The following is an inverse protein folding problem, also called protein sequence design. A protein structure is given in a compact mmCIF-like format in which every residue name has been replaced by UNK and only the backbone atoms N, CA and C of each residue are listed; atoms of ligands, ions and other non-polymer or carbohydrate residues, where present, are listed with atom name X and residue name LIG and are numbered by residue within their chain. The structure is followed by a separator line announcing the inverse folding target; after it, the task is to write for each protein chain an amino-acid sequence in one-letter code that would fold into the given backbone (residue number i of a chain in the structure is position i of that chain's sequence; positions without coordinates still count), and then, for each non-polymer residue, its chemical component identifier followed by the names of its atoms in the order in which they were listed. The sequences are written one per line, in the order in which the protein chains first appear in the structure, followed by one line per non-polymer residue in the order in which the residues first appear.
data_IF_763304655741
#
_entry.id   IF_763304655741
#
_cell.length_a   1.000
_cell.length_b   1.000
_cell.length_c   1.000
_cell.angle_alpha   90.00
_cell.angle_beta   90.00
_cell.angle_gamma   90.00
#
_symmetry.space_group_name_H-M   'P 1'
#
loop_
_entity.id
_entity.type
_entity.pdbx_description
1 polymer ?
#
# COMPACT_ATOMS: atom_id res chain seq x y z
N UNK A 1 5.89 -14.38 -71.63
CA UNK A 1 5.73 -12.80 -71.47
C UNK A 1 5.75 -12.96 -69.78
N UNK A 2 6.78 -11.93 -69.68
CA UNK A 2 7.30 -12.00 -68.21
C UNK A 2 6.73 -12.04 -66.55
N UNK A 3 7.15 -12.44 -66.02
CA UNK A 3 7.12 -12.37 -64.39
C UNK A 3 7.79 -11.95 -64.06
N UNK A 4 7.59 -10.85 -63.12
CA UNK A 4 8.14 -9.29 -61.93
C UNK A 4 7.93 -10.15 -60.75
N UNK A 5 9.05 -10.00 -60.48
CA UNK A 5 9.36 -10.81 -58.73
C UNK A 5 9.17 -9.15 -58.02
N UNK A 6 8.87 -9.29 -56.70
CA UNK A 6 8.65 -8.21 -55.90
C UNK A 6 9.11 -8.54 -54.82
N UNK A 7 10.59 -7.92 -54.32
CA UNK A 7 11.65 -8.28 -53.08
C UNK A 7 11.45 -7.88 -51.93
N UNK A 8 10.74 -8.37 -50.72
CA UNK A 8 10.46 -7.97 -49.61
C UNK A 8 11.62 -7.16 -49.18
N UNK A 9 11.72 -5.98 -48.91
CA UNK A 9 12.57 -5.56 -47.99
C UNK A 9 12.52 -6.03 -46.62
N UNK A 10 12.90 -6.48 -46.06
CA UNK A 10 13.42 -7.18 -44.24
C UNK A 10 14.67 -5.66 -43.91
N UNK A 11 13.67 -4.75 -43.10
CA UNK A 11 14.58 -3.64 -42.29
C UNK A 11 14.88 -4.59 -41.14
N UNK A 12 16.21 -4.10 -41.34
CA UNK A 12 17.60 -5.04 -40.15
C UNK A 12 17.15 -3.41 -39.21
N UNK A 13 17.06 -4.00 -37.93
CA UNK A 13 16.76 -2.95 -36.65
C UNK A 13 17.95 -3.32 -35.94
N UNK A 14 18.86 -3.35 -36.33
CA UNK A 14 20.35 -3.57 -35.23
C UNK A 14 20.91 -2.14 -35.41
N UNK A 15 20.50 -0.92 -34.50
CA UNK A 15 21.57 0.13 -34.58
C UNK A 15 20.60 0.67 -33.70
N UNK A 16 20.69 0.68 -31.83
CA UNK A 16 20.40 1.94 -30.77
C UNK A 16 21.51 1.95 -30.43
N UNK A 17 21.72 3.31 -30.01
CA UNK A 17 23.29 3.61 -29.46
C UNK A 17 22.67 3.13 -27.89
N UNK A 18 23.61 2.55 -27.35
CA UNK A 18 23.78 2.33 -26.13
C UNK A 18 24.30 3.46 -25.36
N UNK A 19 23.88 4.60 -24.60
CA UNK A 19 24.54 5.59 -23.48
C UNK A 19 25.15 4.98 -22.46
N UNK A 20 26.16 4.47 -22.96
CA UNK A 20 27.33 4.35 -21.52
C UNK A 20 27.83 5.26 -20.99
N UNK A 21 27.13 6.21 -20.03
CA UNK A 21 28.24 7.73 -19.60
C UNK A 21 28.91 6.47 -18.57
N UNK A 22 30.05 7.28 -19.14
CA UNK A 22 31.03 6.80 -18.23
C UNK A 22 31.86 7.28 -17.02
N UNK A 23 31.90 6.65 -16.02
CA UNK A 23 32.21 7.28 -14.81
C UNK A 23 33.53 7.15 -14.87
N UNK A 24 33.74 8.40 -15.04
CA UNK A 24 35.38 8.61 -14.47
C UNK A 24 36.20 8.44 -13.34
N UNK A 25 36.81 7.69 -13.02
CA UNK A 25 37.49 7.11 -11.50
C UNK A 25 37.94 8.77 -11.12
N UNK A 26 37.35 9.44 -9.83
CA UNK A 26 37.94 10.53 -8.80
C UNK A 26 37.89 10.03 -7.12
N UNK A 27 39.15 9.60 -7.20
CA UNK A 27 39.70 9.86 -5.47
C UNK A 27 38.33 9.51 -4.85
N UNK A 28 39.52 8.15 -4.26
CA UNK A 28 38.65 7.39 -2.22
C UNK A 28 39.30 8.50 -1.50
N UNK A 29 38.38 9.66 -1.04
CA UNK A 29 37.58 10.03 0.13
C UNK A 29 36.69 9.30 0.63
N UNK A 30 37.45 9.26 1.86
CA UNK A 30 36.62 8.71 3.13
C UNK A 30 35.52 9.93 3.33
N UNK A 31 34.23 9.65 2.11
CA UNK A 31 32.90 10.15 2.90
C UNK A 31 32.06 9.32 3.86
N UNK A 32 32.04 10.11 5.40
CA UNK A 32 31.20 9.35 6.15
C UNK A 32 29.85 9.36 5.64
N UNK A 33 29.32 8.49 5.80
CA UNK A 33 27.90 8.68 4.70
C UNK A 33 27.30 9.92 5.98
N UNK A 34 26.85 11.34 4.80
CA UNK A 34 25.63 12.01 5.24
C UNK A 34 24.91 11.88 5.26
N UNK A 35 24.59 11.98 7.47
CA UNK A 35 23.60 11.73 7.54
C UNK A 35 21.98 11.06 7.36
N UNK A 36 21.68 9.89 6.86
CA UNK A 36 20.46 9.10 6.79
C UNK A 36 18.72 10.00 7.77
N UNK A 37 19.51 10.44 9.10
CA UNK A 37 18.49 11.39 10.04
C UNK A 37 18.24 12.61 9.33
N UNK A 38 19.07 13.61 8.51
CA UNK A 38 18.76 14.64 7.92
C UNK A 38 17.39 14.26 6.74
N UNK A 39 17.22 13.87 6.42
CA UNK A 39 16.45 13.54 5.01
C UNK A 39 14.53 13.82 5.67
N UNK A 40 14.31 15.01 5.43
CA UNK A 40 12.63 15.47 5.67
C UNK A 40 11.55 14.01 5.12
N UNK A 41 11.13 13.54 6.11
CA UNK A 41 10.23 12.42 6.10
C UNK A 41 8.93 13.09 5.21
N UNK A 42 8.95 12.72 4.00
CA UNK A 42 7.37 12.71 3.47
C UNK A 42 6.13 12.05 3.67
N UNK A 43 5.31 12.74 4.95
CA UNK A 43 4.59 11.73 5.44
C UNK A 43 3.59 11.94 4.30
N UNK A 44 2.54 10.41 4.57
CA UNK A 44 1.11 10.45 3.53
C UNK A 44 0.07 11.97 4.48
N UNK A 45 -0.52 12.41 3.80
CA UNK A 45 -1.43 13.22 3.88
C UNK A 45 -2.52 12.65 5.00
N UNK A 46 -3.00 13.44 6.15
CA UNK A 46 -4.59 13.17 7.04
C UNK A 46 -5.14 12.99 6.16
N UNK A 47 -6.02 12.39 6.50
CA UNK A 47 -7.47 12.07 5.08
C UNK A 47 -8.80 12.35 5.71
N UNK A 48 -9.78 13.13 5.51
CA UNK A 48 -10.27 13.59 6.54
C UNK A 48 -11.90 12.46 6.29
N UNK A 49 -12.77 12.35 6.93
CA UNK A 49 -13.98 11.37 7.56
C UNK A 49 -15.07 12.29 6.27
N UNK A 50 -15.80 11.25 5.46
CA UNK A 50 -17.22 11.66 4.89
C UNK A 50 -17.81 12.04 5.90
N UNK A 51 -18.95 12.54 6.27
CA UNK A 51 -20.02 12.73 7.47
C UNK A 51 -20.94 11.40 7.21
N UNK A 52 -20.90 11.15 8.70
CA UNK A 52 -21.56 9.45 8.94
C UNK A 52 -20.46 8.65 8.98
N UNK A 53 -19.43 9.22 8.97
CA UNK A 53 -18.38 7.74 9.14
C UNK A 53 -18.05 8.23 10.51
N UNK A 54 -17.20 6.84 11.04
CA UNK A 54 -16.62 6.88 12.43
C UNK A 54 -15.79 7.24 12.44
N UNK A 55 -15.44 8.66 13.28
CA UNK A 55 -14.30 8.87 14.14
C UNK A 55 -13.92 8.30 14.99
N UNK A 56 -12.33 8.36 15.34
CA UNK A 56 -11.74 8.19 16.11
C UNK A 56 -11.28 9.23 16.80
N UNK A 57 -10.42 8.74 18.39
CA UNK A 57 -9.82 9.85 18.98
C UNK A 57 -8.25 10.21 18.03
N UNK A 58 -8.27 11.57 17.63
CA UNK A 58 -6.97 11.72 17.29
C UNK A 58 -7.51 12.15 15.75
N UNK A 59 -8.57 11.91 15.45
CA UNK A 59 -9.06 12.32 13.90
C UNK A 59 -9.73 14.09 13.70
N UNK A 60 -9.43 14.47 12.79
CA UNK A 60 -10.20 15.84 12.79
C UNK A 60 -11.79 15.75 13.00
N UNK A 61 -12.19 16.67 14.08
CA UNK A 61 -13.59 16.51 14.34
C UNK A 61 -14.59 17.23 12.60
N UNK A 62 -13.74 18.15 11.92
CA UNK A 62 -14.81 18.29 10.76
C UNK A 62 -14.82 17.08 9.07
N UNK A 63 -16.11 16.45 9.53
CA UNK A 63 -16.12 15.69 8.24
C UNK A 63 -17.19 16.59 7.28
N UNK A 64 -16.57 15.98 6.20
CA UNK A 64 -16.71 16.57 4.43
C UNK A 64 -18.28 16.03 4.30
N UNK A 65 -18.86 16.64 4.00
CA UNK A 65 -20.39 16.32 3.52
C UNK A 65 -20.45 16.03 1.90
N UNK A 66 -21.21 14.59 2.35
CA UNK A 66 -21.31 13.45 0.83
C UNK A 66 -21.04 14.55 -0.41
N UNK A 67 -21.56 15.71 -0.17
CA UNK A 67 -21.69 17.03 -1.44
C UNK A 67 -20.72 17.38 -2.33
N UNK A 68 -19.54 17.13 -1.27
CA UNK A 68 -18.44 17.57 -1.93
C UNK A 68 -17.72 16.92 -2.51
N UNK A 69 -18.44 15.50 -3.21
CA UNK A 69 -18.08 14.44 -4.32
C UNK A 69 -18.87 15.07 -5.39
N UNK A 70 -19.72 15.62 -4.94
CA UNK A 70 -21.22 15.74 -6.35
C UNK A 70 -20.13 16.19 -8.11
N UNK A 71 -20.81 15.13 -8.95
CA UNK A 71 -20.68 15.01 -10.42
C UNK A 71 -18.90 14.89 -10.39
N UNK A 72 -18.04 14.68 -9.30
CA UNK A 72 -16.62 14.53 -9.62
C UNK A 72 -16.08 12.67 -9.95
N UNK A 73 -15.12 12.93 -10.47
CA UNK A 73 -14.63 11.63 -10.96
C UNK A 73 -14.17 10.95 -9.18
N UNK A 74 -14.15 9.80 -9.27
CA UNK A 74 -13.86 9.07 -8.11
C UNK A 74 -13.58 7.53 -8.24
N UNK A 75 -12.54 7.12 -7.22
CA UNK A 75 -11.91 6.00 -7.44
C UNK A 75 -12.23 5.54 -5.94
N UNK A 76 -12.87 4.77 -5.18
CA UNK A 76 -13.31 3.95 -4.21
C UNK A 76 -12.88 2.88 -4.26
N UNK A 77 -11.66 2.32 -2.86
CA UNK A 77 -10.94 1.44 -3.35
C UNK A 77 -11.54 0.91 -1.54
N UNK A 78 -10.70 -0.69 -1.57
CA UNK A 78 -11.41 -1.59 0.14
C UNK A 78 -10.28 -0.78 1.01
N UNK A 79 -10.68 -0.30 2.18
CA UNK A 79 -10.04 0.33 3.07
C UNK A 79 -9.99 -0.52 4.12
N UNK A 80 -8.30 -1.18 3.53
CA UNK A 80 -7.44 -1.84 4.70
C UNK A 80 -7.10 -1.79 5.81
N UNK A 81 -7.13 -2.55 7.04
CA UNK A 81 -6.73 -2.12 8.14
C UNK A 81 -5.85 -2.62 8.77
N UNK A 82 -4.40 -1.88 8.35
CA UNK A 82 -3.25 -2.09 8.72
C UNK A 82 -2.15 -0.95 9.21
N UNK A 83 -1.26 -1.30 8.98
CA UNK A 83 -0.21 -0.18 9.22
C UNK A 83 0.49 0.97 7.69
N UNK A 84 -0.10 2.13 7.90
CA UNK A 84 0.79 3.25 6.91
C UNK A 84 2.19 2.69 6.91
N UNK A 85 2.61 2.63 5.81
CA UNK A 85 3.83 2.54 5.37
C UNK A 85 4.36 2.95 3.76
N UNK A 86 6.08 2.87 3.70
CA UNK A 86 6.13 3.74 3.05
C UNK A 86 7.69 3.44 2.37
N UNK A 87 8.22 3.41 0.76
CA UNK A 87 9.49 3.02 0.49
C UNK A 87 9.46 4.39 -0.52
N UNK A 88 10.78 4.41 -0.64
CA UNK A 88 11.83 5.76 -1.87
C UNK A 88 12.97 5.58 -1.57
N UNK A 89 13.75 5.94 -2.82
CA UNK A 89 15.31 6.19 -2.97
C UNK A 89 15.44 7.50 -2.71
N UNK A 90 17.13 7.49 -1.81
CA UNK A 90 17.42 8.62 -1.89
C UNK A 90 18.46 9.14 -3.29
N UNK A 91 19.06 10.26 -3.01
CA UNK A 91 19.41 10.30 -4.29
C UNK A 91 20.93 9.77 -4.22
N UNK A 92 21.34 9.07 -3.47
CA UNK A 92 22.73 8.24 -3.20
C UNK A 92 22.55 7.03 -3.85
N UNK A 93 20.98 6.59 -3.64
CA UNK A 93 20.72 5.43 -4.25
C UNK A 93 19.98 4.47 -3.21
N UNK A 94 19.99 5.00 -1.98
CA UNK A 94 19.50 4.35 -0.52
C UNK A 94 18.24 3.67 -0.74
N UNK A 95 17.51 2.47 0.18
CA UNK A 95 16.49 2.38 0.16
C UNK A 95 16.21 3.06 1.12
N UNK A 96 14.80 3.77 1.50
CA UNK A 96 14.36 4.58 2.61
C UNK A 96 13.11 3.87 2.89
N UNK A 97 12.26 3.24 4.15
CA UNK A 97 11.49 2.67 4.02
C UNK A 97 11.01 3.58 5.63
N UNK A 98 9.87 3.75 5.73
CA UNK A 98 9.25 4.33 6.59
C UNK A 98 7.81 3.74 7.03
N UNK A 99 7.24 3.79 8.49
CA UNK A 99 6.04 4.30 9.40
C UNK A 99 5.59 5.12 8.37
N UNK A 100 3.99 5.34 9.13
CA UNK A 100 3.51 6.37 9.02
C UNK A 100 4.20 8.09 10.11
N UNK A 101 5.00 7.76 10.70
CA UNK A 101 5.72 9.09 11.42
C UNK A 101 7.41 8.89 11.50
N UNK A 102 8.22 7.87 10.89
CA UNK A 102 9.50 8.09 11.36
C UNK A 102 9.89 6.70 9.89
N UNK A 103 11.23 7.29 9.96
CA UNK A 103 12.03 6.03 9.42
C UNK A 103 12.15 4.99 9.95
N UNK A 104 11.96 3.53 9.31
CA UNK A 104 12.34 2.46 10.20
C UNK A 104 13.69 2.29 9.60
N UNK A 105 14.64 1.48 10.59
CA UNK A 105 15.80 1.34 10.51
C UNK A 105 15.67 0.20 9.75
N UNK A 106 16.08 -0.22 8.16
CA UNK A 106 16.38 -1.03 7.47
C UNK A 106 16.99 -2.24 7.84
N UNK A 107 18.05 -2.36 8.29
CA UNK A 107 19.08 -3.33 9.14
C UNK A 107 18.93 -3.81 9.96
N UNK A 108 18.08 -2.77 11.03
CA UNK A 108 17.90 -3.30 12.31
C UNK A 108 16.74 -4.32 12.41
N UNK A 109 16.46 -5.74 13.27
CA UNK A 109 15.42 -6.36 13.37
C UNK A 109 15.20 -6.52 14.44
N UNK A 110 13.92 -6.52 15.05
CA UNK A 110 12.96 -6.77 16.57
C UNK A 110 12.67 -5.45 16.73
N UNK A 111 12.77 -5.37 18.27
CA UNK A 111 12.31 -4.36 19.15
C UNK A 111 11.01 -3.56 18.48
N UNK A 112 10.70 -2.46 18.50
CA UNK A 112 9.19 -1.37 18.52
C UNK A 112 8.97 -1.74 16.78
N UNK A 113 9.74 -1.64 16.11
CA UNK A 113 9.54 -2.18 14.66
C UNK A 113 9.54 -3.54 14.13
N UNK A 114 8.98 -4.51 15.07
CA UNK A 114 9.37 -5.67 14.85
C UNK A 114 7.87 -6.15 13.43
N UNK A 115 7.19 -5.90 13.48
CA UNK A 115 6.25 -5.62 12.91
C UNK A 115 6.61 -5.70 11.49
N UNK A 116 7.49 -4.80 11.20
CA UNK A 116 7.90 -4.72 9.91
C UNK A 116 8.83 -5.07 9.50
N UNK A 117 9.78 -6.01 10.44
CA UNK A 117 10.74 -7.08 9.50
C UNK A 117 10.43 -7.78 8.59
N UNK A 118 9.32 -8.34 8.22
CA UNK A 118 9.00 -9.11 7.04
C UNK A 118 8.98 -7.67 5.96
N UNK A 119 8.30 -6.75 5.99
CA UNK A 119 8.39 -5.54 5.22
C UNK A 119 10.31 -4.97 4.93
N UNK A 120 10.74 -4.70 5.78
CA UNK A 120 11.86 -4.41 5.72
C UNK A 120 12.57 -5.20 4.55
N UNK A 121 12.60 -7.09 5.31
CA UNK A 121 13.53 -8.41 4.05
C UNK A 121 12.94 -8.43 3.02
N UNK A 122 11.20 -8.23 2.91
CA UNK A 122 10.43 -8.19 1.81
C UNK A 122 11.74 -6.53 0.51
N UNK A 123 11.36 -5.75 0.82
CA UNK A 123 11.57 -4.73 0.52
C UNK A 123 13.25 -4.46 0.04
N UNK A 124 14.37 -5.63 0.57
CA UNK A 124 15.59 -5.71 0.41
C UNK A 124 15.82 -7.12 -0.96
N UNK A 125 14.80 -7.79 -0.81
CA UNK A 125 14.87 -8.92 -1.72
C UNK A 125 14.68 -8.19 -2.99
N UNK A 126 13.53 -7.09 -3.10
CA UNK A 126 13.10 -6.37 -4.60
C UNK A 126 13.96 -5.22 -4.73
N UNK A 127 14.56 -4.83 -4.11
CA UNK A 127 15.29 -3.51 -4.10
C UNK A 127 15.90 -3.35 -5.22
N UNK A 128 16.54 -4.06 -6.37
CA UNK A 128 16.86 -4.04 -7.81
C UNK A 128 15.47 -3.32 -8.46
N UNK A 129 14.66 -3.66 -8.31
CA UNK A 129 13.39 -3.82 -8.84
C UNK A 129 12.21 -2.79 -8.84
N UNK A 130 12.46 -2.28 -7.06
CA UNK A 130 11.97 -1.04 -6.93
C UNK A 130 12.72 -0.01 -7.23
N UNK A 131 13.77 -0.38 -7.14
CA UNK A 131 14.93 1.13 -7.67
C UNK A 131 14.89 1.61 -9.04
N UNK A 132 14.61 0.24 -10.00
CA UNK A 132 14.53 0.60 -11.09
C UNK A 132 13.09 1.12 -11.26
N UNK A 133 12.26 1.00 -10.83
CA UNK A 133 10.34 1.66 -10.86
C UNK A 133 10.37 2.98 -9.94
N UNK A 134 11.42 3.17 -8.92
CA UNK A 134 10.85 4.45 -8.18
C UNK A 134 12.33 5.56 -8.44
N UNK A 135 12.94 5.22 -8.56
CA UNK A 135 13.96 5.87 -8.64
C UNK A 135 13.82 7.08 -7.16
N UNK A 136 14.72 8.23 -7.84
CA UNK A 136 14.51 9.18 -6.39
C UNK A 136 13.31 10.04 -7.00
N UNK A 137 13.01 9.60 -7.87
CA UNK A 137 11.63 10.60 -7.89
C UNK A 137 10.61 10.10 -7.67
N UNK A 138 9.76 8.76 -7.04
CA UNK A 138 8.68 8.54 -6.84
C UNK A 138 8.75 8.54 -5.23
N UNK A 139 7.64 8.35 -4.30
CA UNK A 139 7.53 7.57 -3.16
C UNK A 139 6.29 7.04 -3.13
N UNK A 140 6.17 5.97 -2.77
CA UNK A 140 5.06 4.89 -2.81
C UNK A 140 4.92 4.43 -1.72
N UNK A 141 3.76 4.36 -1.16
CA UNK A 141 2.59 4.42 -0.12
C UNK A 141 2.05 3.51 -0.11
N UNK A 142 1.71 2.51 0.61
CA UNK A 142 1.07 1.08 0.92
C UNK A 142 0.62 1.45 2.58
N UNK A 143 -0.52 0.08 2.76
CA UNK A 143 -0.62 -0.28 3.76
C UNK A 143 -0.28 -1.74 4.35
N UNK A 144 0.37 -2.01 5.42
CA UNK A 144 1.48 -2.99 5.91
C UNK A 144 0.50 -3.91 6.63
N UNK A 145 0.30 -5.43 5.77
CA UNK A 145 -0.80 -6.27 6.67
C UNK A 145 -0.50 -7.36 7.45
N UNK A 146 0.75 -7.55 7.48
CA UNK A 146 1.66 -8.18 8.34
C UNK A 146 0.99 -8.93 9.37
N UNK A 147 1.00 -7.54 10.54
CA UNK A 147 0.39 -7.51 12.19
C UNK A 147 -1.30 -7.20 11.94
N UNK A 148 -2.08 -8.60 12.53
CA UNK A 148 -3.61 -8.07 12.51
C UNK A 148 -3.91 -7.07 13.33
N UNK A 149 -4.30 -5.86 12.94
CA UNK A 149 -4.82 -4.85 13.66
C UNK A 149 -6.57 -5.71 14.56
N UNK A 150 -7.60 -4.60 13.98
CA UNK A 150 -8.53 -5.11 14.35
C UNK A 150 -9.46 -6.23 13.48
N UNK A 151 -8.98 -6.17 12.41
CA UNK A 151 -9.77 -7.08 10.77
C UNK A 151 -8.27 -8.14 11.10
N UNK A 152 -8.70 -9.28 11.39
CA UNK A 152 -8.05 -10.37 10.58
C UNK A 152 -7.86 -11.02 9.02
N UNK A 153 -7.16 -10.92 7.95
CA UNK A 153 -7.11 -11.30 6.71
C UNK A 153 -6.43 -12.75 7.00
N UNK A 154 -6.96 -13.71 6.45
CA UNK A 154 -6.17 -15.15 5.99
C UNK A 154 -6.43 -15.40 4.74
N UNK A 155 -6.31 -14.41 3.87
CA UNK A 155 -6.36 -14.43 2.23
C UNK A 155 -5.75 -13.70 1.12
N UNK A 156 -4.91 -12.53 2.04
CA UNK A 156 -4.14 -11.83 1.61
C UNK A 156 -3.91 -12.13 0.09
N UNK A 157 -3.13 -10.90 -1.11
CA UNK A 157 -2.84 -11.71 -2.14
C UNK A 157 -1.14 -10.85 -1.83
N UNK A 158 -1.09 -10.28 -0.73
CA UNK A 158 0.45 -9.93 -0.58
C UNK A 158 0.57 -8.65 0.94
N UNK A 159 1.27 -9.28 1.56
CA UNK A 159 1.58 -7.95 3.45
C UNK A 159 1.20 -6.25 2.67
N UNK A 160 2.00 -6.06 2.05
CA UNK A 160 2.18 -4.60 1.38
C UNK A 160 1.15 -4.53 0.51
N UNK A 161 -0.09 -3.60 0.13
CA UNK A 161 -0.91 -3.28 -0.41
C UNK A 161 -0.76 -1.67 -0.96
N UNK A 162 0.35 -1.59 -2.09
CA UNK A 162 0.18 -0.17 -2.56
C UNK A 162 -1.35 0.58 -2.39
N UNK A 163 -1.37 1.51 -2.06
CA UNK A 163 -2.46 2.66 -2.22
C UNK A 163 -1.92 4.05 -2.92
N UNK A 164 -1.05 4.36 -2.95
CA UNK A 164 -0.58 6.12 -3.68
C UNK A 164 0.81 6.18 -3.84
N UNK A 165 1.56 6.94 -4.68
CA UNK A 165 2.49 6.75 -4.90
C UNK A 165 2.19 8.96 -5.46
N UNK A 166 3.43 9.39 -4.55
CA UNK A 166 3.91 10.56 -4.96
C UNK A 166 4.87 11.17 -6.20
N UNK A 167 4.90 11.72 -7.09
CA UNK A 167 5.54 12.34 -7.82
C UNK A 167 6.01 13.30 -6.92
N UNK A 168 7.93 13.10 -6.75
CA UNK A 168 8.47 14.53 -6.24
C UNK A 168 8.86 15.39 -7.12
N UNK A 169 8.77 15.35 -8.49
CA UNK A 169 9.10 16.13 -9.48
C UNK A 169 7.91 16.88 -10.01
N UNK A 170 6.71 16.31 -10.53
CA UNK A 170 5.70 16.63 -10.32
C UNK A 170 4.67 17.49 -9.00
N UNK A 171 5.27 17.10 -7.88
CA UNK A 171 4.92 17.46 -6.90
C UNK A 171 3.46 17.25 -6.78
N UNK A 172 2.87 16.34 -6.71
CA UNK A 172 1.75 15.28 -7.34
C UNK A 172 1.51 13.68 -7.22
N UNK A 173 -0.31 13.66 -6.69
CA UNK A 173 0.29 11.85 -6.02
C UNK A 173 -0.45 11.68 -7.88
N UNK A 174 -0.28 10.57 -8.43
CA UNK A 174 -0.83 10.08 -8.92
C UNK A 174 -1.89 9.50 -8.61
N UNK A 175 -2.47 9.44 -10.43
CA UNK A 175 -4.52 8.93 -10.67
C UNK A 175 -4.14 6.92 -10.36
N UNK A 176 -5.06 6.83 -9.86
CA UNK A 176 -5.07 5.51 -10.21
C UNK A 176 -4.62 4.41 -10.98
N UNK A 177 -5.03 4.77 -12.63
CA UNK A 177 -4.30 4.75 -14.21
C UNK A 177 -3.24 4.58 -13.96
N UNK A 178 -2.28 5.92 -14.17
CA UNK A 178 -0.97 5.78 -14.16
C UNK A 178 -0.18 4.93 -12.69
N UNK A 179 -1.08 4.89 -11.62
CA UNK A 179 -0.20 4.16 -10.22
C UNK A 179 -0.05 2.61 -10.96
N UNK A 180 -1.53 1.94 -11.57
CA UNK A 180 -1.25 0.62 -12.53
C UNK A 180 -0.44 0.16 -13.08
N UNK A 181 -0.21 1.36 -14.12
CA UNK A 181 0.03 1.08 -15.23
C UNK A 181 2.07 1.64 -15.11
N UNK A 182 2.45 2.19 -14.03
CA UNK A 182 3.81 2.27 -13.61
C UNK A 182 3.86 0.97 -12.64
N UNK A 183 3.43 0.31 -11.99
CA UNK A 183 3.77 -0.97 -11.00
C UNK A 183 3.24 -2.40 -11.96
N UNK A 184 3.16 -1.90 -13.66
CA UNK A 184 3.05 -3.15 -14.31
C UNK A 184 4.13 -3.76 -14.45
N UNK A 185 4.34 -5.06 -14.02
CA UNK A 185 5.54 -6.17 -14.47
C UNK A 185 6.64 -5.92 -13.27
N UNK A 186 6.01 -5.65 -11.94
CA UNK A 186 6.55 -5.51 -10.93
C UNK A 186 5.50 -5.94 -9.87
N UNK A 187 6.68 -6.70 -8.27
CA UNK A 187 5.99 -7.44 -7.32
C UNK A 187 5.16 -6.81 -6.54
N UNK A 188 4.43 -5.81 -6.91
CA UNK A 188 3.78 -4.97 -6.04
C UNK A 188 2.12 -5.18 -6.18
N UNK A 189 1.12 -5.44 -5.22
CA UNK A 189 0.05 -5.31 -5.37
C UNK A 189 -0.80 -4.02 -4.58
N UNK A 190 -1.51 -3.57 -5.63
CA UNK A 190 -2.36 -2.21 -4.83
C UNK A 190 -3.89 -2.90 -4.58
N UNK A 191 -4.47 -2.00 -3.41
CA UNK A 191 -5.49 -2.14 -2.59
C UNK A 191 -6.19 -2.39 -3.92
N UNK A 192 -7.49 -3.11 -3.59
CA UNK A 192 -8.64 -3.49 -4.71
C UNK A 192 -9.46 -2.06 -4.87
N UNK A 193 -9.61 -1.45 -5.97
CA UNK A 193 -10.88 -0.75 -6.46
C UNK A 193 -12.31 -1.36 -6.56
N UNK A 194 -13.03 -1.02 -5.96
CA UNK A 194 -14.62 -1.68 -5.76
C UNK A 194 -15.31 -0.27 -6.57
N UNK A 195 -14.78 0.53 -7.24
CA UNK A 195 -15.90 1.68 -8.41
C UNK A 195 -14.49 2.27 -8.24
N UNK A 196 -14.91 3.07 -9.96
CA UNK A 196 -14.01 3.89 -10.45
C UNK A 196 -15.04 4.51 -11.37
N UNK A 197 -15.77 6.02 -11.64
CA UNK A 197 -16.71 6.77 -11.84
C UNK A 197 -17.15 7.88 -11.89
N UNK A 198 -18.19 8.14 -11.95
CA UNK A 198 -18.70 9.80 -11.50
C UNK A 198 -19.42 9.22 -10.11
N UNK A 199 -19.11 10.19 -9.25
CA UNK A 199 -19.41 9.92 -7.76
C UNK A 199 -21.38 9.85 -8.00
N UNK A 200 -21.58 8.43 -7.04
CA UNK A 200 -23.58 8.55 -7.08
C UNK A 200 -24.06 9.42 -6.81
N UNK A 201 -25.21 9.47 -7.24
CA UNK A 201 -25.88 10.93 -6.50
C UNK A 201 -26.14 10.64 -5.16
N UNK A 202 -26.18 9.25 -4.60
CA UNK A 202 -26.51 9.49 -3.05
C UNK A 202 -25.74 8.79 -2.32
N UNK A 203 -25.33 9.20 -1.06
CA UNK A 203 -24.18 8.17 -0.06
C UNK A 203 -25.03 6.70 0.01
N UNK A 204 -25.58 6.53 0.22
CA UNK A 204 -26.54 5.19 0.48
C UNK A 204 -26.02 4.43 -1.20
N UNK A 205 -25.83 4.97 -2.03
CA UNK A 205 -25.30 3.64 -3.31
C UNK A 205 -23.54 3.93 -3.21
N UNK A 206 -23.00 4.61 -2.41
CA UNK A 206 -21.62 4.56 -2.08
C UNK A 206 -21.37 3.66 -1.63
N UNK A 207 -21.93 3.97 -0.23
CA UNK A 207 -21.85 2.98 0.90
C UNK A 207 -22.45 1.53 0.83
N UNK A 208 -22.87 1.39 -0.27
CA UNK A 208 -23.14 0.17 -0.72
C UNK A 208 -22.08 -0.55 -1.69
N UNK A 209 -21.20 -0.03 -1.64
CA UNK A 209 -20.08 -0.84 -1.83
C UNK A 209 -19.40 -1.28 -0.68
N UNK A 210 -19.88 -0.82 0.46
CA UNK A 210 -19.47 -1.78 1.60
C UNK A 210 -19.62 -2.94 1.99
N UNK A 211 -18.71 -4.03 1.68
CA UNK A 211 -18.79 -5.47 1.34
C UNK A 211 -17.97 -6.65 1.99
N UNK A 212 -18.27 -7.59 2.17
CA UNK A 212 -17.41 -8.63 2.98
C UNK A 212 -15.83 -8.65 2.33
N UNK A 213 -14.58 -8.11 3.35
CA UNK A 213 -13.31 -7.85 3.10
C UNK A 213 -12.80 -9.13 2.01
N UNK A 214 -11.93 -8.31 0.83
CA UNK A 214 -11.35 -9.03 -0.11
C UNK A 214 -9.96 -10.40 0.45
N UNK A 215 -9.81 -9.42 1.52
CA UNK A 215 -8.61 -10.27 2.07
C UNK A 215 -8.94 -11.55 3.14
N UNK A 216 -10.17 -11.58 3.18
CA UNK A 216 -10.94 -12.59 3.97
C UNK A 216 -11.54 -14.11 2.94
N UNK A 217 -11.27 -15.18 3.72
CA UNK A 217 -11.77 -16.63 3.32
C UNK A 217 -13.36 -16.07 3.88
N UNK A 218 -14.44 -17.56 3.30
CA UNK A 218 -15.41 -17.63 4.24
C UNK A 218 -15.00 -18.54 5.09
N UNK A 219 -13.88 -18.89 5.28
CA UNK A 219 -12.83 -19.72 6.71
C UNK A 219 -12.26 -18.59 7.86
N UNK A 220 -11.97 -17.01 7.42
CA UNK A 220 -11.36 -17.04 8.15
C UNK A 220 -11.24 -16.62 10.01
N UNK A 221 -12.75 -17.08 10.14
CA UNK A 221 -13.13 -17.03 12.12
C UNK A 221 -12.43 -18.12 12.39
N UNK A 222 -12.14 -19.71 11.58
CA UNK A 222 -11.60 -21.10 12.08
C UNK A 222 -10.18 -20.71 12.09
N UNK A 223 -9.82 -20.07 10.65
CA UNK A 223 -8.22 -19.61 10.15
C UNK A 223 -7.63 -18.88 11.26
N UNK A 224 -8.38 -17.81 11.91
CA UNK A 224 -7.76 -17.07 12.83
C UNK A 224 -8.07 -17.81 14.49
N UNK A 225 -8.59 -18.60 14.84
CA UNK A 225 -8.54 -19.41 16.22
C UNK A 225 -7.88 -20.86 16.02
N UNK A 226 -7.11 -20.98 14.90
CA UNK A 226 -6.21 -22.04 14.76
C UNK A 226 -4.62 -21.15 14.95
N UNK A 227 -4.77 -19.88 14.19
CA UNK A 227 -3.27 -18.93 14.46
C UNK A 227 -3.57 -18.99 15.79
N UNK A 228 -4.08 -18.27 16.60
CA UNK A 228 -4.58 -18.08 17.79
C UNK A 228 -3.69 -18.98 18.86
N UNK A 229 -3.86 -20.48 18.66
CA UNK A 229 -3.75 -21.86 19.44
C UNK A 229 -2.51 -22.07 19.15
N UNK A 230 -2.30 -22.11 18.15
CA UNK A 230 -0.50 -22.36 17.76
C UNK A 230 -0.17 -21.30 18.13
N UNK A 231 0.20 -20.35 18.33
CA UNK A 231 0.56 -19.30 18.96
C UNK A 231 0.33 -19.72 20.60
N UNK A 232 -0.26 -20.27 21.14
CA UNK A 232 -0.55 -20.31 22.84
C UNK A 232 -0.96 -19.19 23.44
N UNK A 233 -1.94 -18.15 22.42
CA UNK A 233 -2.31 -17.14 22.84
C UNK A 233 -3.82 -17.24 23.36
N UNK A 234 -4.04 -16.28 24.45
CA UNK A 234 -5.73 -15.96 24.72
C UNK A 234 -6.52 -15.87 23.95
N UNK A 235 -6.87 -17.00 23.63
CA UNK A 235 -8.50 -17.13 22.60
C UNK A 235 -9.36 -15.85 22.93
N UNK A 236 -9.99 -15.82 24.36
CA UNK A 236 -11.10 -14.79 24.76
C UNK A 236 -10.41 -13.96 24.01
N UNK A 237 -9.75 -13.23 24.69
CA UNK A 237 -8.67 -12.33 24.43
C UNK A 237 -8.34 -11.72 22.80
N UNK A 238 -8.01 -12.45 22.19
CA UNK A 238 -7.85 -12.44 20.56
C UNK A 238 -8.78 -11.82 20.02
N UNK A 239 -10.23 -12.63 20.64
CA UNK A 239 -11.56 -12.51 19.52
C UNK A 239 -12.01 -10.95 20.67
N UNK A 240 -11.84 -10.55 21.38
CA UNK A 240 -11.71 -9.26 22.28
C UNK A 240 -11.46 -8.06 21.58
N UNK A 241 -10.08 -8.09 20.73
CA UNK A 241 -9.20 -7.76 20.28
C UNK A 241 -9.63 -7.82 18.58
N UNK A 242 -11.27 -8.48 18.28
CA UNK A 242 -10.80 -8.75 16.39
C UNK A 242 -12.73 -8.02 16.21
N UNK A 243 -12.74 -7.46 15.03
CA UNK A 243 -13.98 -7.34 14.58
C UNK A 243 -14.59 -8.17 13.65
N UNK A 244 -15.62 -8.61 14.38
CA UNK A 244 -16.08 -9.96 14.26
C UNK A 244 -17.39 -10.06 12.31
N UNK A 245 -17.15 -8.71 12.31
CA UNK A 245 -18.27 -8.15 11.05
C UNK A 245 -17.04 -9.07 9.58
N UNK A 246 -18.26 -9.89 8.58
CA UNK A 246 -17.44 -9.63 7.57
C UNK A 246 -16.96 -8.84 7.00
N UNK A 247 -17.87 -7.51 6.84
CA UNK A 247 -17.28 -6.23 6.17
C UNK A 247 -15.92 -6.10 6.32
N UNK A 248 -15.66 -5.05 5.44
CA UNK A 248 -14.55 -4.38 4.97
C UNK A 248 -14.59 -3.07 6.16
N UNK A 249 -13.27 -2.66 6.97
CA UNK A 249 -13.44 -1.68 7.77
C UNK A 249 -13.96 -0.54 7.84
N UNK A 250 -13.75 0.02 6.22
CA UNK A 250 -14.50 1.13 5.52
C UNK A 250 -14.28 1.34 3.75
N UNK A 251 -14.60 2.57 3.57
CA UNK A 251 -14.43 3.15 2.18
C UNK A 251 -12.98 3.96 2.41
N UNK A 252 -12.13 3.97 1.32
CA UNK A 252 -10.98 5.24 1.28
C UNK A 252 -11.72 5.31 -0.51
N UNK A 253 -11.55 6.74 -0.58
CA UNK A 253 -12.42 7.70 -1.32
C UNK A 253 -11.40 8.39 -2.29
N UNK A 254 -10.84 8.30 -3.98
CA UNK A 254 -10.30 9.62 -4.44
C UNK A 254 -10.78 10.29 -4.82
N UNK A 255 -10.67 11.54 -5.21
CA UNK A 255 -11.20 12.20 -6.40
C UNK A 255 -9.95 12.29 -7.13
N UNK A 256 -10.17 11.92 -8.71
CA UNK A 256 -9.16 12.27 -9.77
C UNK A 256 -9.64 12.72 -10.74
N UNK A 257 -8.58 13.85 -11.38
CA UNK A 257 -8.96 14.83 -12.10
C UNK A 257 -7.56 15.00 -12.35
N UNK A 258 -7.20 15.02 -14.03
CA UNK A 258 -6.21 15.76 -14.97
C UNK A 258 -5.05 14.95 -14.82
N UNK A 259 -5.02 13.43 -14.44
CA UNK A 259 -4.21 12.25 -14.18
C UNK A 259 -3.29 12.45 -12.91
N UNK A 260 -4.19 12.95 -12.06
CA UNK A 260 -3.46 13.41 -10.96
C UNK A 260 -5.05 13.00 -9.38
N UNK A 261 -4.74 12.13 -8.32
CA UNK A 261 -5.26 12.51 -6.79
C UNK A 261 -5.33 13.53 -6.20
N UNK A 262 -6.71 14.58 -7.10
CA UNK A 262 -6.13 15.74 -6.04
C UNK A 262 -6.92 16.40 -4.17
N UNK A 263 -7.94 14.89 -3.68
CA UNK A 263 -8.49 15.23 -3.14
C UNK A 263 -9.10 13.36 -2.43
N UNK A 264 -8.89 13.39 -1.05
CA UNK A 264 -8.87 11.72 -0.16
C UNK A 264 -9.84 12.07 0.66
N UNK A 265 -10.71 11.02 0.89
CA UNK A 265 -11.74 10.71 1.87
C UNK A 265 -11.85 9.42 2.30
N UNK A 266 -11.95 9.24 3.53
CA UNK A 266 -12.12 7.67 4.56
C UNK A 266 -13.89 8.04 4.75
N UNK A 267 -14.25 6.91 4.93
CA UNK A 267 -15.10 5.89 5.59
C UNK A 267 -15.32 4.93 6.33
N UNK A 268 -15.10 4.98 7.48
CA UNK A 268 -15.15 4.28 8.34
C UNK A 268 -17.02 3.76 9.04
N UNK A 269 -17.23 2.43 8.61
CA UNK A 269 -18.61 2.08 9.54
C UNK A 269 -18.82 2.16 10.90
N UNK A 270 -19.79 2.27 11.13
CA UNK A 270 -19.99 2.49 12.37
C UNK A 270 -19.82 1.60 13.83
N UNK A 271 -19.94 0.42 13.50
CA UNK A 271 -20.19 -0.65 14.02
C UNK A 271 -18.47 -1.10 14.37
N UNK A 272 -17.91 -0.49 13.17
CA UNK A 272 -16.39 -1.16 13.43
C UNK A 272 -15.61 -0.74 14.66
N UNK A 273 -15.02 -2.21 15.44
CA UNK A 273 -14.31 -2.03 16.77
C UNK A 273 -12.95 -1.57 16.06
N UNK A 274 -12.45 -0.74 16.97
CA UNK A 274 -11.04 -0.34 17.12
C UNK A 274 -10.47 -0.73 18.13
N UNK A 275 -9.93 -1.97 18.35
CA UNK A 275 -9.37 -2.32 19.72
C UNK A 275 -8.29 -1.28 20.30
N UNK A 276 -7.38 -0.92 19.68
CA UNK A 276 -6.39 -0.07 19.90
C UNK A 276 -6.70 0.54 21.00
N UNK A 277 -7.61 1.31 21.44
CA UNK A 277 -8.15 2.56 22.35
C UNK A 277 -8.50 2.02 23.79
N UNK A 278 -9.17 0.58 23.97
CA UNK A 278 -9.28 -0.07 24.99
C UNK A 278 -8.68 -0.55 25.56
N UNK A 279 -7.06 -1.13 25.26
CA UNK A 279 -6.38 -2.17 26.13
C UNK A 279 -5.61 -1.39 26.61
N UNK A 280 -5.24 -0.27 26.82
CA UNK A 280 -4.08 0.87 27.62
C UNK A 280 -3.22 0.33 26.97
N UNK A 281 -2.68 -0.91 26.10
CA UNK A 281 -0.85 -1.22 26.02
C UNK A 281 -0.71 -0.95 24.49
N UNK A 282 0.92 -0.67 24.64
CA UNK A 282 0.91 -0.14 22.90
C UNK A 282 1.05 -1.26 21.96
N UNK A 283 1.12 -1.11 20.90
CA UNK A 283 0.60 -2.23 19.75
C UNK A 283 2.23 -2.71 19.58
N UNK A 284 3.30 -2.62 20.29
CA UNK A 284 5.04 -2.74 20.01
C UNK A 284 4.96 -3.98 21.01
N UNK A 285 4.09 -3.75 22.40
CA UNK A 285 4.34 -5.16 23.30
C UNK A 285 3.10 -5.77 22.97
N UNK A 286 2.06 -6.06 22.28
CA UNK A 286 1.53 -6.99 22.28
C UNK A 286 1.98 -8.23 21.54
N UNK A 287 1.34 -9.89 21.31
CA UNK A 287 1.86 -10.62 20.17
C UNK A 287 1.41 -10.33 19.14
N UNK A 288 2.29 -10.31 18.27
CA UNK A 288 2.02 -10.26 16.70
C UNK A 288 1.27 -11.51 16.13
N UNK A 289 -0.19 -11.53 16.20
CA UNK A 289 -1.20 -12.76 15.65
C UNK A 289 -0.62 -11.93 13.51
N UNK A 290 -0.25 -12.82 13.09
CA UNK A 290 0.47 -12.24 11.76
C UNK A 290 -1.07 -12.97 10.83
N UNK A 291 -1.54 -11.74 9.72
CA UNK A 291 -1.80 -12.33 8.86
C UNK A 291 -2.12 -13.26 7.82
N UNK A 292 -3.08 -13.77 7.32
CA UNK A 292 -2.97 -15.39 6.54
C UNK A 292 -2.42 -14.26 5.17
N UNK A 293 -1.80 -15.21 4.37
CA UNK A 293 -1.38 -15.28 2.91
C UNK A 293 -2.65 -16.33 2.00
N UNK A 294 -2.83 -15.79 0.75
CA UNK A 294 -3.57 -16.66 -0.35
C UNK A 294 -2.85 -17.91 -0.15
N UNK A 295 -3.06 -19.54 -0.37
CA UNK A 295 -2.44 -20.81 -1.10
C UNK A 295 -1.72 -20.17 -1.70
N UNK A 296 -0.15 -20.74 -2.05
CA UNK A 296 0.57 -20.37 -2.90
C UNK A 296 1.05 -18.95 -3.30
N UNK A 297 0.58 -17.81 -2.52
CA UNK A 297 1.29 -16.75 -2.31
C UNK A 297 3.15 -16.61 -1.97
N UNK A 298 3.70 -16.51 -2.28
CA UNK A 298 5.64 -16.41 -2.12
C UNK A 298 5.39 -14.83 -2.29
N UNK A 299 5.88 -13.92 -0.91
CA UNK A 299 5.78 -12.66 -1.59
C UNK A 299 7.14 -12.06 -1.69
N UNK A 300 8.27 -13.11 -2.06
CA UNK A 300 9.74 -13.15 -2.13
C UNK A 300 9.81 -13.24 -3.71
N UNK A 301 8.65 -13.53 -4.31
CA UNK A 301 8.16 -14.52 -6.27
C UNK A 301 8.98 -12.86 -6.69
N UNK A 302 9.57 -12.98 -7.83
CA UNK A 302 9.94 -11.69 -9.09
C UNK A 302 8.60 -11.02 -9.52
N UNK A 303 7.76 -12.24 -9.89
CA UNK A 303 6.15 -12.50 -10.53
C UNK A 303 5.12 -13.01 -9.33
N UNK A 304 4.63 -12.31 -8.96
CA UNK A 304 3.44 -12.46 -8.23
C UNK A 304 1.90 -12.42 -8.78
N UNK A 305 0.98 -12.56 -8.09
CA UNK A 305 -0.20 -13.22 -8.95
C UNK A 305 -1.02 -11.99 -8.33
N UNK A 306 -1.30 -10.76 -8.78
CA UNK A 306 -1.87 -9.24 -7.81
C UNK A 306 -3.15 -8.93 -8.30
N UNK A 307 -4.19 -9.78 -8.26
CA UNK A 307 -5.82 -9.97 -8.77
C UNK A 307 -6.42 -10.23 -7.25
N UNK A 308 -7.17 -9.67 -6.32
CA UNK A 308 -8.27 -9.51 -5.11
C UNK A 308 -9.04 -10.97 -5.10
#
# INVERSE_FOLDING_TARGET
MAAQSGAAHVLDLSAAPCLRVAYSLLGKHNMTSPHLFNLEILKYPRTPHLRGSRLQVGDQADAVPYEALAGRHIVVEEKLDGANAALSFGADGSLLLQSRGHYLQADQMGGRERQFNAYKQWARAHEGALMALLDERYVMYGEWLYAKHSLYYDALPHWFCEFDIWDRVAQQFLDTPQRHALLSGVPVVSVPVLYAGISPRRMQDLLALLAPSLGRSARWKAVFEDQVQRQKLDLPLAWRQTDRSELAEGLYIKVEENGQTVERYKFVRSDFVQVILESGSHHSERPIVANGLRTGVDIFANAIQKSW
#
